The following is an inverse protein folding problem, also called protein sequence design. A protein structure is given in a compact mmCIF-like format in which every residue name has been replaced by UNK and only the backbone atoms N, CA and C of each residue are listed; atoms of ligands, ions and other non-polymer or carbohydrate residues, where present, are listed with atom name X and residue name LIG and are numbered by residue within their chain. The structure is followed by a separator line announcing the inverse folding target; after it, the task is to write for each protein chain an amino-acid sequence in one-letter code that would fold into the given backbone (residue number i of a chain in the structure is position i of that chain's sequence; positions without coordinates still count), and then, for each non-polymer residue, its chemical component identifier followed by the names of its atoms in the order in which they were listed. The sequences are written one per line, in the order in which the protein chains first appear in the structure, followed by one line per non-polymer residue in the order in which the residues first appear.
data_IF_155916182018
#
_entry.id   IF_155916182018
#
_cell.length_a   1.000
_cell.length_b   1.000
_cell.length_c   1.000
_cell.angle_alpha   90.00
_cell.angle_beta   90.00
_cell.angle_gamma   90.00
#
_symmetry.space_group_name_H-M   'P 1'
#
loop_
_entity.id
_entity.type
_entity.pdbx_description
1 polymer ?
#
# COMPACT_ATOMS: atom_id res chain seq x y z
N UNK A 1 -48.11 30.61 26.43
CA UNK A 1 -47.78 31.27 25.04
C UNK A 1 -46.63 31.01 24.79
N UNK A 2 -46.03 32.07 25.97
CA UNK A 2 -44.28 32.55 25.46
C UNK A 2 -43.41 31.44 26.07
N UNK A 3 -43.63 30.28 26.86
CA UNK A 3 -43.31 29.26 27.59
C UNK A 3 -42.87 28.30 26.26
N UNK A 4 -44.18 27.90 24.98
CA UNK A 4 -44.38 27.17 24.65
C UNK A 4 -43.80 27.57 23.66
N UNK A 5 -43.23 29.19 22.63
CA UNK A 5 -42.58 29.31 21.79
C UNK A 5 -40.76 29.17 22.28
N UNK A 6 -40.80 29.28 23.25
CA UNK A 6 -39.32 29.71 23.84
C UNK A 6 -38.99 27.74 23.32
N UNK A 7 -39.66 27.33 24.24
CA UNK A 7 -39.13 25.51 24.10
C UNK A 7 -38.82 25.36 22.43
N UNK A 8 -39.77 25.94 21.90
CA UNK A 8 -39.80 24.95 20.21
C UNK A 8 -38.63 25.74 19.43
N UNK A 9 -37.96 27.30 19.95
CA UNK A 9 -37.28 27.70 19.27
C UNK A 9 -35.80 27.14 20.08
N UNK A 10 -35.61 26.37 21.18
CA UNK A 10 -34.63 25.65 22.00
C UNK A 10 -34.83 24.32 21.38
N UNK A 11 -35.62 23.37 20.91
CA UNK A 11 -35.57 22.79 20.00
C UNK A 11 -35.14 22.83 18.88
N UNK A 12 -35.30 23.46 17.82
CA UNK A 12 -34.76 24.22 16.81
C UNK A 12 -33.60 24.09 16.80
N UNK A 13 -33.18 24.93 17.71
CA UNK A 13 -31.28 25.40 17.47
C UNK A 13 -31.03 23.72 17.82
N UNK A 14 -31.23 22.96 18.35
CA UNK A 14 -30.58 21.77 19.24
C UNK A 14 -30.98 20.97 17.75
N UNK A 15 -31.61 20.93 17.57
CA UNK A 15 -31.66 20.04 16.06
C UNK A 15 -30.81 20.53 15.36
N UNK A 16 -30.54 22.14 14.74
CA UNK A 16 -29.87 22.58 13.83
C UNK A 16 -28.34 22.12 14.42
N UNK A 17 -27.99 22.24 16.04
CA UNK A 17 -26.44 22.36 16.29
C UNK A 17 -26.06 20.74 16.20
N UNK A 18 -27.05 19.67 16.54
CA UNK A 18 -26.61 18.21 15.97
C UNK A 18 -26.57 18.03 15.04
N UNK A 19 -27.29 18.22 13.73
CA UNK A 19 -27.16 18.24 12.23
C UNK A 19 -25.64 18.91 12.14
N UNK A 20 -25.41 19.49 12.24
CA UNK A 20 -23.99 20.61 11.94
C UNK A 20 -23.21 19.54 12.55
N UNK A 21 -22.94 19.31 14.15
CA UNK A 21 -21.59 18.35 14.40
C UNK A 21 -21.75 17.07 13.86
N UNK A 22 -23.28 16.64 13.61
CA UNK A 22 -22.56 15.45 12.69
C UNK A 22 -22.15 15.75 11.20
N UNK A 23 -22.65 16.52 10.35
CA UNK A 23 -21.76 16.48 9.37
C UNK A 23 -20.24 17.14 9.20
N UNK A 24 -20.02 17.75 10.23
CA UNK A 24 -18.40 18.19 10.67
C UNK A 24 -17.91 16.87 11.01
N UNK A 25 -18.59 16.05 11.68
CA UNK A 25 -17.76 14.60 12.13
C UNK A 25 -17.72 13.69 10.71
N UNK A 26 -18.82 13.52 10.15
CA UNK A 26 -18.91 13.11 9.27
C UNK A 26 -17.76 13.85 7.54
N UNK A 27 -17.71 14.51 7.87
CA UNK A 27 -16.48 14.93 6.92
C UNK A 27 -15.10 14.61 7.26
N UNK A 28 -14.90 14.86 8.80
CA UNK A 28 -13.73 15.27 9.52
C UNK A 28 -12.82 13.90 9.57
N UNK A 29 -14.37 12.57 9.66
CA UNK A 29 -14.05 10.93 9.51
C UNK A 29 -13.94 10.71 8.37
N UNK A 30 -14.70 11.24 7.52
CA UNK A 30 -14.36 11.02 5.24
C UNK A 30 -13.12 10.94 5.10
N UNK A 31 -12.38 11.84 5.62
CA UNK A 31 -10.79 11.19 5.38
C UNK A 31 -10.28 10.32 5.68
N UNK A 32 -10.95 9.19 5.14
CA UNK A 32 -10.03 7.86 5.20
C UNK A 32 -8.94 8.14 4.17
N UNK A 33 -7.76 7.96 4.40
CA UNK A 33 -6.48 7.59 4.43
C UNK A 33 -6.79 6.63 2.95
N UNK A 34 -6.45 6.88 1.70
CA UNK A 34 -6.86 6.49 0.80
C UNK A 34 -5.31 5.45 0.54
N UNK A 35 -5.48 3.91 1.17
CA UNK A 35 -4.20 3.23 1.07
C UNK A 35 -4.55 2.97 -0.28
N UNK A 36 -3.54 2.79 -0.93
CA UNK A 36 -3.63 1.53 -2.05
C UNK A 36 -2.53 0.60 -2.32
N UNK A 37 -2.58 -0.43 -2.40
CA UNK A 37 -1.70 -1.81 -2.44
C UNK A 37 -0.90 -1.31 -4.11
N UNK A 38 -0.20 -1.15 -3.68
CA UNK A 38 0.96 -1.03 -5.04
C UNK A 38 1.85 -2.01 -5.32
N UNK A 39 2.66 -3.10 -6.44
CA UNK A 39 3.31 -3.78 -6.60
C UNK A 39 4.42 -3.51 -7.60
N UNK A 40 6.20 -3.76 -6.66
CA UNK A 40 6.81 -3.09 -7.18
C UNK A 40 7.83 -4.25 -7.67
N UNK A 41 8.24 -3.79 -9.29
CA UNK A 41 8.92 -5.04 -9.99
C UNK A 41 10.52 -4.84 -9.53
N UNK A 42 11.02 -5.88 -9.63
CA UNK A 42 12.91 -5.38 -10.32
C UNK A 42 13.31 -6.54 -10.82
N UNK A 43 13.93 -6.38 -12.09
CA UNK A 43 14.77 -7.46 -12.78
C UNK A 43 16.02 -7.25 -12.02
N UNK A 44 16.66 -8.75 -11.81
CA UNK A 44 18.05 -9.19 -11.45
C UNK A 44 18.19 -10.12 -12.94
N UNK A 45 19.62 -9.64 -13.24
CA UNK A 45 20.46 -10.59 -14.43
C UNK A 45 21.06 -11.26 -13.91
N UNK A 46 21.35 -12.59 -13.85
CA UNK A 46 22.59 -13.74 -13.59
C UNK A 46 22.97 -14.23 -14.83
N UNK A 47 24.73 -13.91 -14.76
CA UNK A 47 25.66 -14.23 -15.70
C UNK A 47 25.56 -15.77 -15.23
N UNK A 48 25.66 -16.51 -16.24
CA UNK A 48 25.93 -18.36 -16.23
C UNK A 48 27.24 -18.40 -16.38
N UNK A 49 28.06 -18.70 -15.16
CA UNK A 49 29.38 -18.90 -15.35
C UNK A 49 29.48 -20.47 -15.91
N UNK A 50 30.35 -20.50 -16.78
CA UNK A 50 29.99 -22.08 -17.38
C UNK A 50 31.31 -23.08 -16.79
N UNK A 51 31.62 -22.82 -15.84
CA UNK A 51 32.19 -23.74 -14.79
C UNK A 51 32.18 -24.51 -14.21
N UNK A 52 30.93 -24.16 -13.59
CA UNK A 52 30.39 -24.68 -12.11
C UNK A 52 29.00 -24.42 -11.86
N UNK A 53 28.27 -24.63 -13.32
CA UNK A 53 26.65 -24.72 -13.21
C UNK A 53 26.18 -23.17 -12.52
N UNK A 54 24.54 -22.95 -12.58
CA UNK A 54 24.40 -22.10 -11.91
C UNK A 54 25.08 -21.90 -10.50
N UNK A 55 25.85 -21.38 -10.76
CA UNK A 55 26.56 -20.95 -9.10
C UNK A 55 25.36 -19.68 -8.76
N UNK A 56 24.43 -20.58 -7.97
CA UNK A 56 23.70 -19.63 -7.10
C UNK A 56 24.86 -19.14 -6.21
N UNK A 57 25.23 -17.82 -6.37
CA UNK A 57 26.06 -16.75 -5.56
C UNK A 57 24.41 -16.23 -4.67
N UNK A 58 24.32 -17.08 -3.64
CA UNK A 58 23.54 -16.97 -2.88
C UNK A 58 21.70 -15.84 -3.45
N UNK A 59 20.91 -16.26 -2.54
CA UNK A 59 20.04 -15.40 -1.71
C UNK A 59 20.37 -14.44 -0.80
N UNK A 60 21.96 -14.77 -0.80
CA UNK A 60 22.48 -13.72 0.35
C UNK A 60 22.96 -12.46 -0.71
N UNK A 61 23.10 -12.72 -1.48
CA UNK A 61 23.78 -11.31 -2.66
C UNK A 61 22.61 -10.68 -2.73
N UNK A 62 21.42 -11.04 -3.38
CA UNK A 62 20.02 -10.43 -3.63
C UNK A 62 19.43 -9.96 -2.55
N UNK A 63 19.93 -10.41 -1.11
CA UNK A 63 19.68 -9.76 0.33
C UNK A 63 20.45 -8.36 0.22
N UNK A 64 21.97 -8.87 0.04
CA UNK A 64 22.87 -7.71 0.37
C UNK A 64 22.50 -6.86 -0.89
N UNK A 65 22.06 -6.57 -2.22
CA UNK A 65 21.19 -5.81 -3.08
C UNK A 65 19.98 -5.64 -2.63
N UNK A 66 19.19 -5.11 -1.03
CA UNK A 66 18.34 -4.99 -0.71
C UNK A 66 17.12 -5.79 -1.86
N UNK A 67 17.19 -7.39 -2.04
CA UNK A 67 15.78 -7.78 -1.81
C UNK A 67 15.36 -8.24 -0.98
N UNK A 68 15.54 -7.79 0.82
CA UNK A 68 14.76 -8.34 1.68
C UNK A 68 13.62 -8.17 1.93
N UNK A 69 12.54 -8.79 2.01
CA UNK A 69 11.04 -8.75 1.58
C UNK A 69 10.66 -8.71 0.21
N UNK A 70 11.70 -8.98 -0.84
CA UNK A 70 10.68 -9.06 -2.15
C UNK A 70 10.76 -10.46 -2.29
N UNK A 71 9.29 -11.15 -3.44
CA UNK A 71 9.17 -12.47 -3.71
C UNK A 71 9.78 -12.85 -5.12
N UNK A 72 10.29 -13.70 -5.24
CA UNK A 72 10.38 -13.68 -6.67
C UNK A 72 9.23 -14.17 -7.71
N UNK A 73 8.85 -13.65 -8.26
CA UNK A 73 7.67 -13.86 -9.26
C UNK A 73 7.84 -14.52 -10.69
N UNK A 74 8.85 -14.15 -11.33
CA UNK A 74 8.84 -15.00 -12.11
C UNK A 74 10.86 -15.30 -12.44
N UNK A 75 11.10 -16.53 -13.23
CA UNK A 75 12.16 -17.35 -13.74
C UNK A 75 12.41 -17.00 -15.00
N UNK A 76 12.80 -16.62 -15.56
CA UNK A 76 13.29 -16.61 -17.37
C UNK A 76 14.76 -17.12 -17.20
N UNK A 77 14.93 -19.08 -18.09
CA UNK A 77 16.12 -19.05 -18.04
C UNK A 77 16.27 -18.60 -19.85
N UNK A 78 17.63 -18.15 -20.11
CA UNK A 78 18.15 -17.94 -21.31
C UNK A 78 19.05 -19.39 -21.23
N UNK A 79 18.73 -20.42 -22.43
CA UNK A 79 19.46 -21.75 -22.58
C UNK A 79 20.67 -21.39 -22.85
N UNK A 80 20.99 -20.21 -23.44
CA UNK A 80 22.37 -19.74 -23.75
C UNK A 80 23.92 -19.02 -22.57
N UNK A 81 23.39 -17.92 -22.00
CA UNK A 81 24.03 -17.51 -20.94
C UNK A 81 23.63 -16.91 -19.75
N UNK A 82 22.08 -16.77 -19.37
CA UNK A 82 21.61 -16.30 -18.24
C UNK A 82 20.52 -16.21 -18.04
N UNK A 83 20.34 -16.43 -16.58
CA UNK A 83 18.96 -16.86 -15.66
C UNK A 83 18.77 -15.11 -15.28
N UNK A 84 16.84 -14.62 -15.99
CA UNK A 84 16.78 -13.77 -15.32
C UNK A 84 15.11 -13.58 -14.01
N UNK A 85 15.79 -13.17 -13.26
CA UNK A 85 14.44 -13.13 -12.08
C UNK A 85 14.08 -12.09 -11.76
N UNK A 86 13.10 -12.16 -11.78
CA UNK A 86 11.86 -10.92 -11.69
C UNK A 86 11.05 -11.29 -10.10
N UNK A 87 11.38 -10.04 -9.47
CA UNK A 87 11.55 -9.90 -8.25
C UNK A 87 10.04 -8.79 -7.95
N UNK A 88 9.30 -9.51 -6.98
CA UNK A 88 8.18 -8.69 -6.71
C UNK A 88 8.06 -8.02 -5.52
N UNK A 89 7.51 -6.84 -4.64
CA UNK A 89 7.15 -6.59 -4.02
C UNK A 89 5.84 -5.91 -3.61
N UNK A 90 5.43 -6.35 -2.61
CA UNK A 90 3.70 -5.28 -1.97
C UNK A 90 4.50 -4.28 -1.20
N UNK A 91 3.86 -2.70 -1.53
CA UNK A 91 4.15 -1.87 -0.65
C UNK A 91 2.67 -1.39 -0.61
N UNK A 92 2.82 -0.48 0.58
CA UNK A 92 0.87 0.02 1.26
C UNK A 92 1.88 1.90 0.75
N UNK A 93 0.76 2.17 -0.03
CA UNK A 93 1.26 3.65 0.06
C UNK A 93 0.07 4.71 0.42
N UNK A 94 0.66 5.24 0.91
CA UNK A 94 -0.86 6.40 1.77
C UNK A 94 -0.55 7.28 0.62
N UNK A 95 -1.74 7.73 0.34
CA UNK A 95 -2.11 8.86 -0.57
C UNK A 95 -2.26 10.26 -0.25
#
# INVERSE_FOLDING_TARGET
MTEILAKFIVSIAAFVGAAFLCTYFSRKFARKEKYHITFEYRLFILKKDYVSGITFESFGELKDLGAEGWEIASVIEDSMRSTFIILKRETLHQS
#
